data_IF_456343243286
#
_entry.id   IF_456343243286
#
_cell.length_a   1.000
_cell.length_b   1.000
_cell.length_c   1.000
_cell.angle_alpha   90.00
_cell.angle_beta   90.00
_cell.angle_gamma   90.00
#
_symmetry.space_group_name_H-M   'P 1'
#
loop_
_entity.id
_entity.type
_entity.pdbx_description
1 polymer ?
#
# COMPACT_ATOMS: atom_id res chain seq x y z
N UNK A 1 -19.28 -11.94 24.78
CA UNK A 1 -18.19 -12.61 25.18
C UNK A 1 -17.65 -12.50 24.38
N UNK A 2 -18.21 -14.11 23.07
CA UNK A 2 -17.62 -14.86 22.15
C UNK A 2 -17.55 -13.82 21.10
N UNK A 3 -18.47 -13.16 20.53
CA UNK A 3 -18.08 -11.88 19.85
C UNK A 3 -16.96 -10.80 19.71
N UNK A 4 -16.71 -11.08 21.11
CA UNK A 4 -15.66 -9.57 21.77
C UNK A 4 -14.16 -10.73 21.39
N UNK A 5 -14.02 -11.83 21.64
CA UNK A 5 -13.03 -12.47 21.50
C UNK A 5 -13.09 -12.50 20.03
N UNK A 6 -13.73 -12.81 19.50
CA UNK A 6 -13.69 -13.20 18.15
C UNK A 6 -12.65 -11.85 17.62
N UNK A 7 -13.29 -10.49 17.60
CA UNK A 7 -13.09 -9.88 17.38
C UNK A 7 -11.49 -9.09 17.79
N UNK A 8 -11.26 -9.44 18.82
CA UNK A 8 -9.67 -9.05 19.37
C UNK A 8 -8.92 -10.28 18.80
N UNK A 9 -9.04 -11.81 18.76
CA UNK A 9 -8.16 -12.39 17.70
C UNK A 9 -8.63 -11.76 16.41
N UNK A 10 -9.28 -12.03 15.48
CA UNK A 10 -9.55 -10.97 14.26
C UNK A 10 -8.37 -9.87 14.08
N UNK A 11 -8.63 -8.51 15.33
CA UNK A 11 -7.81 -7.33 15.06
C UNK A 11 -6.04 -8.10 15.10
N UNK A 12 -5.38 -9.10 16.47
CA UNK A 12 -4.17 -9.49 16.81
C UNK A 12 -3.52 -10.56 15.02
N UNK A 13 -4.69 -11.38 14.80
CA UNK A 13 -4.29 -12.30 13.46
C UNK A 13 -4.11 -11.02 12.29
N UNK A 14 -4.71 -9.99 12.16
CA UNK A 14 -5.07 -8.85 11.07
C UNK A 14 -3.21 -7.83 11.29
N UNK A 15 -3.15 -7.90 13.04
CA UNK A 15 -1.80 -7.28 13.12
C UNK A 15 -0.29 -8.04 12.47
N UNK A 16 -1.03 -9.23 12.98
CA UNK A 16 0.51 -10.13 12.99
C UNK A 16 0.67 -10.53 11.46
N UNK A 17 -0.51 -10.59 10.84
CA UNK A 17 -0.41 -10.29 9.15
C UNK A 17 0.61 -9.19 8.40
N UNK A 18 0.06 -8.51 8.77
CA UNK A 18 0.09 -6.77 8.26
C UNK A 18 1.74 -6.93 8.41
N UNK A 19 2.02 -6.93 9.88
CA UNK A 19 3.41 -7.07 10.09
C UNK A 19 4.57 -7.50 9.76
N UNK A 20 4.07 -9.18 9.71
CA UNK A 20 5.06 -10.09 8.79
C UNK A 20 4.69 -9.98 6.91
N UNK A 21 3.82 -9.39 6.35
CA UNK A 21 4.25 -9.29 5.15
C UNK A 21 4.02 -7.57 4.49
N UNK A 22 4.90 -6.64 5.87
CA UNK A 22 5.02 -5.36 5.38
C UNK A 22 5.61 -5.21 4.34
N UNK A 23 6.46 -5.34 4.31
CA UNK A 23 7.89 -5.28 2.82
C UNK A 23 7.05 -5.56 1.36
N UNK A 24 6.21 -6.91 1.60
CA UNK A 24 5.35 -6.41 -0.07
C UNK A 24 4.19 -5.81 -0.12
N UNK A 25 3.22 -5.43 1.37
CA UNK A 25 2.75 -4.59 1.07
C UNK A 25 2.95 -2.98 0.99
N UNK A 26 4.37 -2.70 1.57
CA UNK A 26 4.35 -0.75 1.12
C UNK A 26 4.90 -1.22 -0.57
N UNK A 27 5.51 -2.37 -1.04
CA UNK A 27 6.26 -2.06 -2.59
C UNK A 27 4.62 -2.27 -2.95
N UNK A 28 3.97 -3.01 -2.79
CA UNK A 28 2.54 -3.14 -3.30
C UNK A 28 1.94 -1.44 -3.71
N UNK A 29 1.74 -1.32 -2.48
CA UNK A 29 0.97 0.21 -2.30
C UNK A 29 1.79 1.45 -3.04
N UNK A 30 3.65 1.42 -3.56
CA UNK A 30 3.98 2.22 -4.24
C UNK A 30 3.84 1.83 -5.31
N UNK A 31 3.93 0.77 -5.74
CA UNK A 31 3.57 0.28 -7.35
C UNK A 31 2.22 1.10 -7.77
N UNK A 32 1.09 0.87 -6.65
CA UNK A 32 0.16 1.24 -7.21
C UNK A 32 -0.21 2.88 -7.29
N UNK A 33 0.41 3.47 -6.23
CA UNK A 33 0.51 5.18 -6.27
C UNK A 33 1.53 5.65 -7.93
N UNK A 34 2.62 5.15 -7.67
CA UNK A 34 3.46 5.52 -9.04
C UNK A 34 2.68 5.25 -10.28
N UNK A 35 2.02 4.25 -10.79
CA UNK A 35 0.82 3.67 -11.79
C UNK A 35 -0.38 4.93 -11.65
N UNK A 36 -0.72 5.31 -10.64
CA UNK A 36 -1.87 6.33 -10.25
C UNK A 36 -1.11 7.92 -10.63
N UNK A 37 -0.07 7.97 -10.35
CA UNK A 37 0.47 9.44 -10.79
C UNK A 37 0.95 9.44 -12.02
N UNK A 38 1.29 8.38 -12.77
CA UNK A 38 2.18 8.38 -13.93
C UNK A 38 0.58 8.69 -14.87
N UNK A 39 -0.08 7.90 -14.49
CA UNK A 39 -1.55 8.01 -15.30
C UNK A 39 -2.64 8.94 -15.28
N UNK A 40 -2.51 9.75 -13.94
CA UNK A 40 -2.76 11.03 -13.84
C UNK A 40 -2.18 12.48 -14.45
N UNK A 41 -1.04 11.78 -14.38
CA UNK A 41 0.37 13.20 -14.59
C UNK A 41 0.19 12.73 -16.58
N UNK A 42 -0.12 12.00 -16.58
CA UNK A 42 -0.54 12.09 -18.53
C UNK A 42 -1.98 12.29 -19.26
N UNK A 43 -2.83 12.04 -18.16
CA UNK A 43 -4.04 12.89 -18.25
C UNK A 43 -4.09 14.09 -18.06
N UNK A 44 -3.19 14.69 -17.46
CA UNK A 44 -3.13 15.84 -17.01
C UNK A 44 -2.15 16.90 -18.16
N UNK A 45 -1.59 16.24 -18.45
CA UNK A 45 -0.73 16.46 -20.16
C UNK A 45 -1.74 16.53 -20.94
N UNK A 46 -2.18 15.90 -21.11
CA UNK A 46 -3.26 15.48 -22.48
C UNK A 46 -4.38 16.61 -22.27
N UNK A 47 -4.78 17.11 -21.17
CA UNK A 47 -5.92 18.06 -21.10
C UNK A 47 -4.94 19.61 -21.11
N UNK A 48 -4.16 19.84 -20.64
CA UNK A 48 -3.23 21.39 -20.68
C UNK A 48 -2.76 21.58 -22.14
N UNK A 49 -2.43 20.55 -22.84
CA UNK A 49 -1.78 20.42 -24.29
C UNK A 49 -2.76 20.81 -25.13
N UNK A 50 -4.43 20.71 -25.32
CA UNK A 50 -5.18 21.21 -26.02
C UNK A 50 -5.87 22.56 -25.82
N UNK A 51 -5.14 23.58 -26.66
CA UNK A 51 -5.42 24.73 -26.85
C UNK A 51 -7.26 24.57 -27.49
N UNK A 52 -7.89 23.43 -27.42
CA UNK A 52 -9.59 23.34 -27.41
C UNK A 52 -10.42 22.90 -26.01
N UNK A 53 -10.66 24.14 -25.98
CA UNK A 53 -11.15 23.51 -24.24
C UNK A 53 -12.74 22.80 -24.67
N UNK A 54 -13.06 22.70 -25.57
CA UNK A 54 -14.53 22.10 -26.08
C UNK A 54 -13.80 20.15 -26.54
N UNK A 55 -12.70 20.10 -26.13
CA UNK A 55 -12.22 18.80 -27.14
C UNK A 55 -12.17 17.53 -25.60
N UNK A 56 -13.67 16.97 -25.77
CA UNK A 56 -13.82 16.05 -24.65
C UNK A 56 -12.57 15.10 -24.09
N UNK A 57 -12.67 14.52 -23.19
CA UNK A 57 -11.55 13.39 -22.97
C UNK A 57 -11.82 11.98 -23.82
N UNK A 58 -11.05 11.38 -24.41
CA UNK A 58 -11.03 9.88 -24.96
C UNK A 58 -11.26 8.88 -24.13
N UNK A 59 -11.87 7.94 -24.84
CA UNK A 59 -12.82 6.98 -23.71
C UNK A 59 -11.29 5.90 -23.12
N UNK A 60 -10.11 6.50 -24.02
CA UNK A 60 -8.79 5.52 -23.25
C UNK A 60 -8.48 6.43 -22.08
N UNK A 61 -8.63 7.55 -21.82
CA UNK A 61 -8.04 8.25 -20.83
C UNK A 61 -9.45 8.03 -19.52
N UNK A 62 -10.74 7.93 -20.11
CA UNK A 62 -11.49 7.53 -19.29
C UNK A 62 -11.41 6.19 -18.55
N UNK A 63 -11.05 5.21 -19.70
CA UNK A 63 -11.01 4.00 -18.88
C UNK A 63 -9.61 3.77 -18.25
N UNK A 64 -8.36 4.51 -18.45
CA UNK A 64 -7.30 4.39 -17.82
C UNK A 64 -7.52 5.38 -16.13
N UNK A 65 -8.59 6.43 -16.21
CA UNK A 65 -8.82 6.78 -14.80
C UNK A 65 -9.87 5.94 -13.76
N UNK A 66 -10.84 4.98 -14.80
CA UNK A 66 -11.37 4.18 -14.04
C UNK A 66 -10.34 3.09 -13.29
N UNK A 67 -9.21 2.59 -14.32
CA UNK A 67 -8.34 1.42 -13.74
C UNK A 67 -7.89 1.82 -12.46
N UNK A 68 -7.07 3.46 -12.67
CA UNK A 68 -6.72 3.81 -10.82
C UNK A 68 -7.54 3.46 -9.84
N UNK A 69 -8.94 3.75 -10.01
CA UNK A 69 -10.36 3.51 -9.43
C UNK A 69 -10.33 2.23 -8.35
N UNK A 70 -10.86 1.67 -9.72
CA UNK A 70 -11.35 0.52 -9.62
C UNK A 70 -10.25 -0.93 -9.76
N UNK A 71 -8.93 -0.43 -10.23
CA UNK A 71 -7.89 -1.62 -10.24
C UNK A 71 -7.89 -2.37 -9.28
N UNK A 72 -8.39 -2.60 -8.11
CA UNK A 72 -7.84 -3.64 -6.94
C UNK A 72 -9.07 -4.62 -6.89
N UNK A 73 -10.23 -4.75 -7.65
CA UNK A 73 -11.01 -5.52 -8.26
C UNK A 73 -10.78 -6.82 -9.32
N UNK A 74 -11.73 -8.04 -9.05
CA UNK A 74 -10.99 -8.89 -9.69
C UNK A 74 -11.63 -8.90 -11.37
N UNK A 75 -10.68 -8.49 -12.29
CA UNK A 75 -11.08 -8.00 -13.83
C UNK A 75 -11.68 -9.38 -14.44
N UNK A 76 -11.66 -10.29 -13.79
CA UNK A 76 -12.42 -11.70 -14.32
C UNK A 76 -13.74 -12.17 -13.11
N UNK A 77 -14.10 -11.56 -12.40
CA UNK A 77 -15.17 -11.54 -11.42
C UNK A 77 -16.69 -11.85 -12.05
N UNK A 78 -16.92 -13.42 -12.61
CA UNK A 78 -18.06 -13.41 -12.90
C UNK A 78 -18.90 -13.67 -12.56
N UNK A 79 -19.88 -12.59 -12.86
CA UNK A 79 -21.63 -12.89 -12.20
C UNK A 79 -22.16 -14.14 -12.51
N UNK A 80 -22.18 -14.72 -11.39
CA UNK A 80 -23.36 -16.29 -11.52
C UNK A 80 -24.77 -15.31 -11.77
N UNK A 81 -25.08 -15.04 -12.24
CA UNK A 81 -26.73 -14.98 -12.41
C UNK A 81 -27.34 -16.19 -12.04
N UNK A 82 -27.71 -16.55 -11.18
CA UNK A 82 -28.95 -17.69 -10.69
C UNK A 82 -30.27 -17.18 -11.29
N UNK A 83 -30.74 -17.37 -12.50
CA UNK A 83 -31.58 -17.33 -13.01
C UNK A 83 -31.96 -18.54 -13.66
N UNK A 84 -32.88 -19.28 -13.21
CA UNK A 84 -33.79 -20.36 -13.52
C UNK A 84 -34.76 -19.70 -15.02
N UNK A 85 -34.00 -19.27 -15.94
CA UNK A 85 -34.94 -19.57 -17.53
C UNK A 85 -34.13 -18.49 -18.38
N UNK A 86 -33.76 -19.46 -19.59
CA UNK A 86 -33.45 -18.83 -20.78
C UNK A 86 -32.11 -18.81 -20.71
N UNK A 87 -31.24 -19.67 -21.45
CA UNK A 87 -30.81 -20.02 -22.70
C UNK A 87 -29.94 -19.49 -23.48
N UNK A 88 -29.62 -17.89 -23.44
CA UNK A 88 -28.73 -17.32 -24.17
C UNK A 88 -28.07 -15.68 -23.36
N UNK A 89 -27.83 -16.15 -22.37
CA UNK A 89 -27.47 -15.04 -21.40
C UNK A 89 -25.64 -15.06 -21.39
N UNK A 90 -25.24 -14.28 -21.91
CA UNK A 90 -24.08 -14.01 -22.45
C UNK A 90 -23.66 -13.43 -20.86
N UNK A 91 -22.53 -14.17 -20.23
CA UNK A 91 -21.56 -13.78 -19.13
C UNK A 91 -21.03 -12.29 -19.35
N UNK A 92 -21.18 -11.40 -18.04
CA UNK A 92 -20.89 -10.23 -18.67
C UNK A 92 -19.62 -10.37 -16.95
N UNK A 93 -18.31 -9.89 -17.45
CA UNK A 93 -17.03 -9.63 -17.13
C UNK A 93 -17.59 -8.00 -15.97
N UNK A 94 -16.84 -8.14 -14.63
CA UNK A 94 -16.82 -6.64 -13.95
C UNK A 94 -16.20 -5.71 -14.95
N UNK A 95 -15.12 -5.90 -15.74
CA UNK A 95 -14.53 -5.15 -16.83
C UNK A 95 -15.68 -4.46 -18.16
N UNK A 96 -16.21 -5.09 -18.43
CA UNK A 96 -17.55 -5.59 -19.20
C UNK A 96 -18.75 -4.28 -18.89
N UNK A 97 -18.91 -4.41 -17.51
CA UNK A 97 -19.49 -3.67 -16.51
C UNK A 97 -19.09 -2.00 -16.69
N UNK A 98 -18.07 -1.82 -16.31
CA UNK A 98 -17.08 -1.09 -16.44
C UNK A 98 -17.37 -0.23 -17.88
N UNK A 99 -16.83 -0.89 -18.57
CA UNK A 99 -16.63 -0.31 -20.05
C UNK A 99 -18.11 0.04 -20.58
N UNK A 100 -19.06 -0.39 -20.69
CA UNK A 100 -20.32 0.00 -20.42
C UNK A 100 -20.86 1.34 -20.26
N UNK A 101 -20.96 1.37 -18.57
CA UNK A 101 -20.93 2.57 -18.15
C UNK A 101 -19.69 3.80 -18.76
N UNK A 102 -18.75 3.47 -18.56
CA UNK A 102 -17.99 4.58 -19.74
C UNK A 102 -17.75 4.68 -20.96
N UNK A 103 -18.80 3.91 -21.63
CA UNK A 103 -19.13 3.98 -23.12
C UNK A 103 -20.16 5.00 -23.16
N UNK A 104 -21.12 5.28 -22.31
CA UNK A 104 -22.08 6.46 -21.88
C UNK A 104 -21.32 7.91 -21.85
N UNK A 105 -20.58 8.78 -22.30
CA UNK A 105 -20.24 10.13 -21.64
C UNK A 105 -20.82 10.67 -20.64
N UNK A 106 -21.90 10.99 -20.50
CA UNK A 106 -22.49 11.22 -18.61
C UNK A 106 -22.43 10.28 -17.78
N UNK A 107 -22.19 8.95 -18.15
CA UNK A 107 -22.30 7.87 -17.31
C UNK A 107 -21.04 7.74 -16.70
N UNK A 108 -20.15 8.07 -17.82
CA UNK A 108 -18.31 7.65 -17.58
C UNK A 108 -18.34 8.50 -16.00
N UNK A 109 -18.48 10.11 -16.43
CA UNK A 109 -18.31 11.19 -15.64
C UNK A 109 -19.24 10.95 -14.00
N UNK A 110 -20.48 10.45 -13.98
CA UNK A 110 -21.20 10.37 -13.14
C UNK A 110 -20.20 9.31 -12.26
N UNK A 111 -20.04 8.22 -13.09
CA UNK A 111 -19.58 7.04 -12.31
C UNK A 111 -18.28 7.27 -11.47
N UNK A 112 -17.34 8.33 -12.57
CA UNK A 112 -16.14 8.67 -11.63
C UNK A 112 -15.98 9.68 -10.55
N UNK A 113 -17.42 10.62 -10.87
CA UNK A 113 -17.89 11.76 -9.76
C UNK A 113 -17.86 10.43 -8.60
N UNK A 114 -19.13 10.08 -8.55
CA UNK A 114 -19.69 9.05 -7.34
C UNK A 114 -18.27 8.19 -6.89
N UNK A 115 -17.54 7.68 -7.64
CA UNK A 115 -16.28 7.15 -6.88
C UNK A 115 -15.44 7.59 -6.22
N UNK A 116 -15.15 9.08 -6.52
CA UNK A 116 -13.99 9.78 -5.72
C UNK A 116 -14.76 10.45 -4.56
N UNK A 117 -16.05 10.69 -4.88
CA UNK A 117 -16.96 11.16 -3.33
C UNK A 117 -17.19 10.17 -2.29
N UNK A 118 -16.43 8.59 -3.07
CA UNK A 118 -16.66 7.36 -1.54
C UNK A 118 -15.41 7.48 -0.92
N UNK A 119 -14.33 7.90 -1.93
CA UNK A 119 -12.62 7.86 -0.86
C UNK A 119 -12.61 8.57 0.31
N UNK A 120 -12.60 7.88 1.34
CA UNK A 120 -12.50 8.34 2.44
C UNK A 120 -11.43 9.51 2.51
N UNK A 121 -11.40 10.54 3.02
CA UNK A 121 -10.45 11.63 3.01
C UNK A 121 -9.40 11.12 3.72
N UNK A 122 -8.44 10.67 3.28
CA UNK A 122 -6.66 10.47 4.26
C UNK A 122 -6.43 10.70 5.17
N UNK A 123 -7.06 12.15 5.40
CA UNK A 123 -6.38 13.04 6.66
C UNK A 123 -7.57 12.11 7.65
N UNK A 124 -9.01 11.92 7.58
CA UNK A 124 -9.52 10.80 8.85
C UNK A 124 -8.59 9.25 8.72
N UNK A 125 -8.78 8.33 7.52
CA UNK A 125 -8.20 7.40 7.65
C UNK A 125 -6.73 7.27 8.49
N UNK A 126 -5.93 8.09 8.05
CA UNK A 126 -4.20 7.94 8.78
C UNK A 126 -4.02 9.00 9.59
N UNK A 127 -4.17 10.37 9.64
CA UNK A 127 -4.39 11.43 10.81
C UNK A 127 -4.58 11.08 12.09
N UNK A 128 -5.63 10.58 12.56
CA UNK A 128 -5.77 10.15 13.92
C UNK A 128 -5.50 9.23 14.39
N UNK A 129 -4.67 7.88 13.64
CA UNK A 129 -4.21 6.96 14.73
C UNK A 129 -2.54 7.33 14.47
N UNK A 130 -2.41 8.12 13.26
CA UNK A 130 -0.64 8.25 13.38
C UNK A 130 -0.29 9.45 14.09
N UNK A 131 -1.17 10.61 14.50
CA UNK A 131 -1.21 11.59 15.84
C UNK A 131 -1.15 10.56 16.92
N UNK A 132 -2.05 9.62 17.43
CA UNK A 132 -1.61 8.98 18.35
C UNK A 132 -0.57 8.32 18.55
N UNK A 133 0.38 7.57 17.59
CA UNK A 133 1.44 7.24 17.84
C UNK A 133 2.25 7.90 18.11
N UNK A 134 2.51 8.95 17.18
CA UNK A 134 3.56 9.86 16.76
C UNK A 134 3.32 10.40 18.65
N UNK A 135 2.13 10.89 19.41
CA UNK A 135 2.32 11.16 20.70
C UNK A 135 2.50 10.33 21.51
N UNK A 136 2.50 9.17 21.12
CA UNK A 136 2.62 7.96 22.43
C UNK A 136 4.05 7.75 22.58
N UNK A 137 4.76 7.85 21.15
CA UNK A 137 5.93 7.88 21.02
C UNK A 137 6.92 9.19 21.43
N UNK A 138 6.70 10.03 21.31
CA UNK A 138 7.03 11.29 21.89
C UNK A 138 6.76 10.91 23.72
N UNK A 139 6.01 10.77 24.13
CA UNK A 139 5.71 10.63 25.45
C UNK A 139 6.26 9.96 26.01
N UNK A 140 6.91 8.69 25.49
CA UNK A 140 8.04 7.63 25.42
C UNK A 140 9.63 8.10 25.56
N UNK A 141 9.37 9.51 24.60
CA UNK A 141 10.89 9.96 24.15
C UNK A 141 11.31 10.36 25.84
N UNK A 142 10.35 11.75 26.30
CA UNK A 142 10.26 12.28 27.08
C UNK A 142 10.53 11.31 28.39
N UNK A 143 9.41 10.36 28.50
CA UNK A 143 9.62 9.28 29.98
C UNK A 143 11.35 8.75 29.79
N UNK A 144 11.74 8.74 28.54
CA UNK A 144 12.99 8.25 28.61
C UNK A 144 14.13 9.56 29.09
N UNK A 145 13.89 10.39 28.51
CA UNK A 145 14.57 11.56 29.52
C UNK A 145 14.82 11.67 30.85
N UNK A 146 13.71 11.21 31.61
CA UNK A 146 13.67 11.17 32.83
C UNK A 146 14.17 10.19 33.04
N UNK A 147 14.69 9.04 32.98
CA UNK A 147 14.86 7.34 33.62
C UNK A 147 16.39 6.90 32.70
N UNK A 148 17.27 8.52 32.51
CA UNK A 148 18.36 8.25 31.97
C UNK A 148 19.01 6.41 32.57
N UNK A 149 20.32 6.08 31.67
CA UNK A 149 20.91 4.64 32.21
C UNK A 149 20.10 3.45 32.01
N UNK A 150 18.71 3.64 32.31
CA UNK A 150 17.97 2.06 32.10
C UNK A 150 17.92 1.93 30.60
N UNK A 151 18.17 0.43 30.56
CA UNK A 151 18.69 -0.58 29.44
C UNK A 151 17.14 -0.52 28.79
N UNK A 152 16.38 -1.10 29.72
CA UNK A 152 15.03 -1.24 29.36
C UNK A 152 14.00 -0.06 28.47
N UNK A 153 14.08 1.06 29.02
CA UNK A 153 14.11 2.49 28.09
C UNK A 153 14.23 2.48 26.36
N UNK A 154 15.60 2.56 26.53
CA UNK A 154 16.39 2.21 25.75
C UNK A 154 16.12 1.22 24.50
N UNK A 155 15.52 0.36 24.66
CA UNK A 155 15.05 -0.97 24.09
C UNK A 155 13.41 -0.71 24.12
N UNK A 156 12.91 -0.06 24.67
CA UNK A 156 10.98 0.27 24.55
C UNK A 156 11.18 0.99 23.18
N UNK A 157 11.85 1.87 23.27
CA UNK A 157 12.31 2.77 22.15
C UNK A 157 12.93 2.14 20.74
N UNK A 158 13.70 1.37 21.23
CA UNK A 158 13.89 0.37 20.10
C UNK A 158 12.72 -0.23 19.32
N UNK A 159 11.95 -1.20 20.29
CA UNK A 159 10.89 -1.49 19.86
C UNK A 159 9.68 -0.92 19.21
N UNK A 160 9.44 0.60 19.64
CA UNK A 160 9.16 1.40 19.30
C UNK A 160 9.47 1.80 17.39
N UNK A 161 10.70 1.97 17.44
CA UNK A 161 11.31 1.97 16.38
C UNK A 161 11.11 1.11 15.16
N UNK A 162 10.78 -0.10 15.78
CA UNK A 162 10.01 -1.34 14.97
C UNK A 162 8.89 -1.73 14.61
N UNK A 163 8.14 -1.33 15.43
CA UNK A 163 6.56 -1.19 15.15
C UNK A 163 6.14 -0.15 14.31
N UNK A 164 6.70 1.54 13.97
CA UNK A 164 7.03 2.31 13.12
C UNK A 164 6.30 1.30 11.67
N UNK A 165 6.91 0.40 11.26
CA UNK A 165 6.90 -0.78 9.98
C UNK A 165 5.22 -0.76 10.17
N UNK A 166 4.30 -1.22 10.89
CA UNK A 166 2.45 -1.13 11.07
C UNK A 166 1.93 0.79 10.85
N UNK A 167 2.91 1.53 10.89
CA UNK A 167 2.19 2.58 10.66
C UNK A 167 2.76 3.03 9.57
N UNK A 168 4.35 2.64 9.02
CA UNK A 168 4.07 2.73 6.92
C UNK A 168 3.44 1.92 6.82
N UNK A 169 2.81 0.66 6.49
CA UNK A 169 2.13 0.04 5.97
C UNK A 169 0.91 1.15 6.04
N UNK A 170 0.15 1.58 7.39
CA UNK A 170 -1.11 2.43 6.81
C UNK A 170 -0.92 3.45 6.16
N UNK A 171 0.51 4.24 6.27
CA UNK A 171 0.24 5.16 5.64
C UNK A 171 0.58 5.19 3.76
N UNK A 172 0.91 4.14 3.28
CA UNK A 172 1.40 3.81 2.01
C UNK A 172 0.41 3.47 1.44
N UNK A 173 -0.99 2.63 2.13
CA UNK A 173 -1.81 1.86 1.67
C UNK A 173 -2.93 2.63 1.51
N UNK A 174 -3.07 3.99 2.44
CA UNK A 174 -3.64 4.59 2.35
C UNK A 174 -3.63 5.80 1.05
N UNK A 175 -2.46 6.17 0.84
CA UNK A 175 -2.06 6.55 -0.87
C UNK A 175 -2.78 6.55 -2.15
N UNK A 176 -2.91 5.08 -1.63
CA UNK A 176 -3.45 4.63 -3.19
C UNK A 176 -4.95 5.12 -3.66
N UNK A 177 -5.41 5.72 -4.45
CA UNK A 177 -6.58 6.50 -5.07
C UNK A 177 -7.48 5.16 -4.82
N UNK A 178 -7.27 3.58 -5.67
CA UNK A 178 -8.04 2.63 -5.58
C UNK A 178 -9.29 2.88 -4.37
N UNK A 179 -10.41 2.12 -5.03
CA UNK A 179 -11.95 1.99 -3.60
C UNK A 179 -11.41 0.64 -2.88
N UNK A 180 -11.30 0.84 -1.56
CA UNK A 180 -10.93 -0.15 -0.70
C UNK A 180 -12.38 -1.02 -0.10
N UNK A 181 -13.90 -0.71 -0.54
CA UNK A 181 -14.83 -1.24 -0.07
C UNK A 181 -15.67 -1.88 -1.33
N UNK A 182 -16.10 -2.99 -1.33
CA UNK A 182 -16.55 -3.59 -2.30
C UNK A 182 -17.94 -3.45 -2.35
N UNK A 183 -18.53 -2.92 -1.24
CA UNK A 183 -20.04 -2.33 -1.04
C UNK A 183 -20.20 -1.08 -1.87
N UNK A 184 -18.84 -0.32 -2.17
CA UNK A 184 -19.37 1.09 -2.41
C UNK A 184 -19.26 1.12 -3.94
N UNK A 185 -18.55 0.02 -4.69
CA UNK A 185 -18.31 -0.06 -6.20
C UNK A 185 -19.88 -0.67 -6.23
N UNK A 186 -20.56 -1.70 -5.28
CA UNK A 186 -21.91 -2.45 -5.52
C UNK A 186 -23.15 -0.79 -5.75
N UNK A 187 -22.76 0.31 -4.96
CA UNK A 187 -23.47 1.03 -4.84
C UNK A 187 -23.53 1.87 -6.14
N UNK A 188 -22.08 1.89 -6.98
CA UNK A 188 -22.11 3.05 -7.92
C UNK A 188 -22.64 2.20 -8.92
N UNK A 189 -22.62 0.65 -8.76
CA UNK A 189 -22.98 -0.11 -9.96
C UNK A 189 -24.16 -0.80 -10.54
N UNK A 190 -24.99 -0.28 -8.71
CA UNK A 190 -25.97 -0.97 -9.30
C UNK A 190 -27.35 -0.27 -10.24
N UNK A 191 -27.25 -0.76 -10.68
CA UNK A 191 -28.39 -0.89 -12.05
C UNK A 191 -29.31 -2.16 -11.42
N UNK A 192 -28.80 -3.37 -11.64
CA UNK A 192 -29.50 -4.44 -11.47
C UNK A 192 -29.08 -5.33 -10.57
N UNK A 193 -29.84 -5.87 -9.50
CA UNK A 193 -29.52 -7.31 -8.53
C UNK A 193 -28.34 -7.53 -8.11
N UNK A 194 -28.17 -7.18 -6.43
CA UNK A 194 -27.05 -8.07 -5.70
C UNK A 194 -26.60 -9.47 -6.34
N UNK A 195 -25.94 -9.26 -6.79
CA UNK A 195 -24.74 -10.24 -6.91
C UNK A 195 -24.63 -11.51 -5.48
N UNK A 196 -25.05 -12.37 -5.46
CA UNK A 196 -25.04 -13.52 -4.16
C UNK A 196 -23.18 -13.60 -3.38
N UNK A 197 -22.28 -13.34 -4.17
CA UNK A 197 -20.89 -13.40 -4.67
C UNK A 197 -19.91 -12.68 -3.99
N UNK A 198 -20.75 -11.36 -4.55
CA UNK A 198 -20.17 -9.88 -4.71
C UNK A 198 -18.96 -9.44 -5.25
N UNK A 199 -18.43 -8.27 -5.36
CA UNK A 199 -17.16 -8.47 -6.03
C UNK A 199 -16.06 -8.49 -5.00
N UNK A 200 -15.10 -9.41 -5.40
CA UNK A 200 -13.77 -9.95 -4.33
C UNK A 200 -12.85 -8.64 -4.98
N UNK A 201 -12.73 -8.10 -3.56
CA UNK A 201 -11.34 -7.58 -3.95
C UNK A 201 -10.22 -8.13 -3.68
N UNK A 202 -9.21 -8.20 -4.63
CA UNK A 202 -7.48 -8.44 -3.91
C UNK A 202 -6.60 -8.40 -3.25
N UNK A 203 -6.36 -9.26 -2.44
CA UNK A 203 -5.47 -8.31 -1.77
C UNK A 203 -4.42 -7.45 -2.42
N UNK A 204 -3.52 -6.79 -1.61
CA UNK A 204 -2.68 -5.75 -1.70
C UNK A 204 -1.54 -5.86 -2.08
N UNK A 205 -0.76 -6.81 -1.99
CA UNK A 205 0.16 -8.22 -2.34
C UNK A 205 -0.06 -8.40 -4.10
N UNK A 206 -1.30 -8.48 -4.32
CA UNK A 206 -1.89 -8.77 -5.51
C UNK A 206 -2.50 -7.78 -6.15
N UNK A 207 -2.31 -6.79 -6.11
CA UNK A 207 -2.86 -5.42 -6.84
C UNK A 207 -2.64 -5.34 -7.81
N UNK A 208 -0.80 -5.53 -8.08
CA UNK A 208 0.19 -5.23 -8.95
C UNK A 208 -0.21 -6.13 -10.21
N UNK A 209 -1.01 -7.33 -10.23
CA UNK A 209 -1.42 -8.36 -10.87
C UNK A 209 -2.73 -7.90 -11.51
N UNK A 210 -3.90 -7.85 -10.74
CA UNK A 210 -5.42 -7.04 -10.94
C UNK A 210 -4.84 -5.97 -12.22
N UNK A 211 -4.01 -4.59 -11.57
CA UNK A 211 -3.79 -3.64 -12.64
C UNK A 211 -3.07 -4.02 -14.13
N UNK A 212 -2.62 -4.78 -14.51
CA UNK A 212 -1.76 -5.36 -15.03
C UNK A 212 -2.89 -6.52 -16.21
N UNK A 213 -3.72 -7.27 -15.39
CA UNK A 213 -4.70 -7.66 -16.62
C UNK A 213 -5.68 -6.32 -16.36
N UNK A 214 -6.39 -5.44 -16.32
CA UNK A 214 -7.17 -3.75 -16.42
C UNK A 214 -6.39 -3.82 -17.56
N UNK A 215 -4.82 -3.23 -17.88
CA UNK A 215 -4.32 -3.05 -18.97
C UNK A 215 -4.55 -3.64 -20.29
N UNK A 216 -4.60 -5.00 -19.99
CA UNK A 216 -4.39 -5.66 -21.17
C UNK A 216 -6.05 -5.88 -21.36
N UNK A 217 -6.81 -5.60 -20.52
CA UNK A 217 -8.23 -5.41 -21.14
C UNK A 217 -8.50 -4.92 -22.19
N UNK A 218 -8.95 -5.29 -23.58
CA UNK A 218 -9.61 -4.49 -24.63
C UNK A 218 -10.99 -3.65 -24.69
N UNK A 219 -10.59 -2.39 -25.13
CA UNK A 219 -12.11 -1.39 -24.76
C UNK A 219 -12.48 -1.54 -26.87
N UNK A 220 -13.66 -1.46 -26.77
CA UNK A 220 -14.21 -1.06 -28.48
C UNK A 220 -13.94 0.19 -28.17
N UNK A 221 -13.11 1.35 -29.54
CA UNK A 221 -13.12 2.37 -29.75
C UNK A 221 -14.70 2.46 -30.68
N UNK A 222 -15.47 3.56 -30.85
CA UNK A 222 -16.18 4.30 -31.59
C UNK A 222 -16.41 3.69 -32.72
N UNK A 223 -15.21 3.21 -33.57
CA UNK A 223 -15.29 2.97 -34.42
C UNK A 223 -15.83 1.72 -34.81
N UNK A 224 -16.45 0.80 -33.33
CA UNK A 224 -16.49 -0.63 -33.33
C UNK A 224 -14.72 -1.45 -33.43
N UNK A 225 -14.12 -1.07 -33.49
CA UNK A 225 -12.63 -1.49 -33.48
C UNK A 225 -12.30 -2.20 -32.10
N UNK A 226 -11.90 -3.04 -31.58
CA UNK A 226 -11.05 -3.77 -30.44
C UNK A 226 -9.54 -2.88 -30.49
N UNK A 227 -9.67 -1.89 -29.24
CA UNK A 227 -7.87 -1.41 -29.63
C UNK A 227 -7.74 -1.50 -27.99
N UNK A 228 -6.59 -2.31 -27.85
CA UNK A 228 -5.97 -2.10 -26.56
C UNK A 228 -6.01 -1.23 -25.81
N UNK A 229 -5.60 -0.99 -24.43
CA UNK A 229 -4.63 0.44 -23.57
C UNK A 229 -4.41 0.95 -24.48
N UNK A 230 -4.28 2.07 -25.29
CA UNK A 230 -3.47 2.67 -26.25
C UNK A 230 -1.83 2.41 -25.94
N UNK A 231 -1.15 1.91 -26.83
CA UNK A 231 0.63 1.75 -26.91
C UNK A 231 0.88 2.85 -25.92
N UNK A 232 0.74 4.30 -25.78
CA UNK A 232 0.40 5.26 -25.04
C UNK A 232 0.70 4.43 -23.48
N UNK A 233 -0.34 3.70 -23.21
CA UNK A 233 -0.08 3.59 -20.98
C UNK A 233 0.67 2.45 -21.05
N UNK A 234 0.65 1.37 -21.97
CA UNK A 234 1.46 0.14 -21.78
C UNK A 234 2.64 -0.22 -21.07
N UNK A 235 3.46 1.43 -21.06
CA UNK A 235 4.77 1.00 -20.69
C UNK A 235 4.59 1.92 -19.08
N UNK A 236 3.61 2.30 -18.74
CA UNK A 236 3.05 2.72 -17.27
C UNK A 236 2.82 1.06 -16.40
N UNK A 237 2.21 0.56 -17.10
CA UNK A 237 2.44 -1.07 -16.36
C UNK A 237 3.45 -2.22 -16.08
N UNK A 238 4.74 -1.35 -17.26
CA UNK A 238 6.26 -2.20 -16.96
C UNK A 238 7.14 -2.45 -16.04
N UNK A 239 8.08 -3.11 -15.84
CA UNK A 239 9.10 -3.68 -14.48
C UNK A 239 9.32 -2.25 -14.11
N UNK A 240 10.10 -1.53 -14.66
CA UNK A 240 10.22 -0.17 -14.24
C UNK A 240 9.60 0.29 -13.13
N UNK A 241 8.44 0.39 -12.98
CA UNK A 241 7.56 1.32 -11.87
C UNK A 241 7.50 0.03 -10.46
N UNK A 242 8.17 -1.67 -10.94
CA UNK A 242 8.08 -2.30 -9.59
C UNK A 242 9.24 -2.12 -9.07
N UNK A 243 10.85 -2.00 -10.04
CA UNK A 243 12.13 -1.69 -9.52
C UNK A 243 12.04 -0.54 -8.74
N UNK A 244 11.45 0.83 -9.43
CA UNK A 244 11.33 1.90 -8.48
C UNK A 244 10.39 1.44 -6.76
N UNK A 245 9.08 0.88 -7.13
CA UNK A 245 8.14 0.84 -5.95
C UNK A 245 9.09 -0.23 -4.86
N UNK A 246 10.24 -1.49 -5.30
CA UNK A 246 10.71 -2.14 -4.05
C UNK A 246 11.74 -1.19 -3.44
N UNK A 247 12.35 -0.59 -4.56
CA UNK A 247 13.52 0.85 -3.79
C UNK A 247 13.05 1.38 -2.70
N UNK A 248 11.83 2.42 -3.09
CA UNK A 248 10.91 3.35 -2.21
C UNK A 248 10.73 2.82 -1.20
N UNK A 249 10.31 1.09 -1.10
CA UNK A 249 10.04 0.36 -0.05
C UNK A 249 11.11 -0.19 1.19
N UNK A 250 12.04 -0.47 0.86
CA UNK A 250 13.16 -0.79 0.95
C UNK A 250 13.84 0.47 1.99
N UNK A 251 13.55 1.41 0.77
CA UNK A 251 13.73 2.96 1.76
C UNK A 251 13.16 3.37 2.79
N UNK A 252 12.17 3.37 2.74
CA UNK A 252 11.09 3.71 3.25
C UNK A 252 11.34 2.95 5.20
N UNK A 253 11.22 1.73 4.74
CA UNK A 253 11.27 0.82 5.92
C UNK A 253 12.97 0.68 6.54
N UNK A 254 14.17 0.48 5.68
CA UNK A 254 15.27 0.50 5.95
C UNK A 254 15.92 1.89 7.49
N UNK A 255 15.35 3.08 7.34
CA UNK A 255 15.51 3.96 8.22
C UNK A 255 15.29 3.54 9.53
N UNK A 256 13.89 2.89 9.55
CA UNK A 256 13.15 2.80 11.22
C UNK A 256 14.36 1.81 11.62
N UNK A 257 14.18 0.49 10.46
CA UNK A 257 14.73 -1.07 11.31
C UNK A 257 16.67 -0.38 11.45
N UNK A 258 17.47 0.23 11.07
CA UNK A 258 18.70 0.67 10.91
C UNK A 258 18.63 1.16 12.77
N UNK A 259 17.81 2.62 12.38
CA UNK A 259 17.64 3.16 13.84
C UNK A 259 17.12 1.95 15.53
N UNK A 260 16.10 1.51 15.29
CA UNK A 260 15.96 0.44 16.20
C UNK A 260 16.96 -0.77 16.24
N UNK A 261 17.81 -1.26 15.07
CA UNK A 261 18.81 -2.18 15.19
C UNK A 261 19.89 -1.46 15.86
N UNK A 262 20.70 -0.38 15.40
CA UNK A 262 21.22 0.59 16.00
C UNK A 262 21.31 0.73 17.89
N UNK A 263 20.20 1.49 17.74
CA UNK A 263 19.79 1.52 19.16
C UNK A 263 20.55 0.19 20.34
N UNK A 264 19.17 -1.04 19.82
CA UNK A 264 19.35 -1.77 20.24
C UNK A 264 20.84 -3.02 20.48
N UNK A 265 22.21 -2.53 19.13
CA UNK A 265 23.04 -3.12 19.18
C UNK A 265 24.11 -1.98 20.25
N UNK A 266 24.09 -0.70 20.47
CA UNK A 266 24.30 0.06 21.26
C UNK A 266 24.55 -0.36 22.77
N UNK A 267 23.26 -0.63 23.24
CA UNK A 267 22.87 -1.02 24.29
C UNK A 267 22.41 -2.52 25.07
N UNK A 268 22.73 -2.66 25.92
CA UNK A 268 24.06 -1.63 27.20
C UNK A 268 25.46 -1.93 26.89
N UNK A 269 25.78 -3.05 26.14
CA UNK A 269 27.11 -3.62 25.53
C UNK A 269 27.17 -3.48 23.93
N UNK A 270 28.02 -3.05 23.15
CA UNK A 270 28.46 -2.87 22.01
C UNK A 270 28.04 -4.15 21.50
N UNK A 271 26.82 -4.95 20.79
CA UNK A 271 26.64 -6.37 20.04
C UNK A 271 25.90 -6.86 19.56
N UNK A 272 25.54 -7.77 19.15
CA UNK A 272 24.11 -8.50 18.56
C UNK A 272 24.05 -9.13 19.43
N UNK A 273 23.23 -8.56 20.17
CA UNK A 273 22.02 -9.20 21.33
C UNK A 273 20.84 -9.39 20.97
N UNK A 274 20.17 -10.60 21.57
CA UNK A 274 19.17 -10.93 21.16
C UNK A 274 17.83 -10.10 20.59
N UNK A 275 17.75 -8.90 20.76
CA UNK A 275 16.75 -8.13 20.53
C UNK A 275 17.08 -7.29 19.20
N UNK A 276 18.41 -6.98 19.09
CA UNK A 276 19.14 -6.39 18.02
C UNK A 276 19.32 -7.59 16.33
N UNK A 277 19.31 -8.92 17.17
CA UNK A 277 19.07 -9.89 16.24
C UNK A 277 17.81 -10.03 15.82
N UNK A 278 16.88 -9.90 16.41
CA UNK A 278 15.64 -9.82 16.29
C UNK A 278 14.84 -8.95 15.45
N UNK A 279 15.04 -7.64 15.20
CA UNK A 279 15.05 -6.75 14.05
C UNK A 279 15.72 -7.22 13.43
N UNK A 280 17.17 -7.06 12.88
CA UNK A 280 18.13 -7.76 11.77
C UNK A 280 17.30 -9.03 10.99
N UNK A 281 17.29 -9.83 11.85
CA UNK A 281 16.08 -10.91 11.21
C UNK A 281 15.43 -10.70 10.38
N UNK A 282 14.05 -9.97 10.95
CA UNK A 282 13.28 -9.03 10.70
C UNK A 282 13.67 -8.53 9.23
N UNK A 283 14.47 -7.38 9.68
CA UNK A 283 14.54 -6.50 8.67
C UNK A 283 15.08 -7.17 6.98
N UNK A 284 15.86 -8.17 7.26
CA UNK A 284 16.66 -9.11 6.49
C UNK A 284 15.27 -10.00 5.56
N UNK A 285 14.12 -10.63 6.56
CA UNK A 285 13.66 -11.76 5.98
C UNK A 285 12.15 -10.59 4.97
N UNK A 286 11.82 -9.48 5.92
CA UNK A 286 11.33 -8.30 4.83
C UNK A 286 11.77 -7.66 3.21
N UNK A 287 12.91 -7.43 3.24
CA UNK A 287 14.56 -7.24 2.11
C UNK A 287 14.00 -8.19 1.17
N UNK A 288 14.26 -9.33 1.68
CA UNK A 288 14.53 -11.05 0.78
C UNK A 288 12.59 -10.93 0.36
N UNK A 289 11.07 -10.90 1.32
CA UNK A 289 9.80 -10.79 0.56
C UNK A 289 9.90 -9.85 -0.01
N UNK A 290 10.56 -8.27 -0.34
CA UNK A 290 10.51 -7.11 -0.96
C UNK A 290 10.77 -8.02 -2.97
N UNK A 291 11.75 -8.37 -2.46
CA UNK A 291 12.75 -9.09 -4.03
C UNK A 291 11.78 -10.47 -4.11
N UNK A 292 11.09 -11.15 -3.10
CA UNK A 292 10.22 -12.18 -4.08
C UNK A 292 8.83 -11.76 -4.34
N UNK A 293 8.79 -10.85 -3.97
CA UNK A 293 7.54 -10.35 -4.45
C UNK A 293 7.13 -9.76 -5.25
N UNK A 294 8.51 -9.29 -5.76
CA UNK A 294 8.75 -8.72 -7.10
C UNK A 294 8.61 -9.73 -8.26
N UNK A 295 9.85 -10.61 -8.06
CA UNK A 295 9.87 -11.81 -8.89
C UNK A 295 8.26 -12.56 -9.20
N UNK A 296 7.66 -12.75 -7.89
CA UNK A 296 6.53 -13.23 -7.99
C UNK A 296 5.20 -12.45 -8.61
N UNK A 297 5.11 -11.52 -8.63
CA UNK A 297 4.82 -10.65 -9.42
C UNK A 297 4.95 -9.54 -10.52
N UNK A 298 6.23 -10.59 -11.48
CA UNK A 298 6.55 -10.02 -12.89
C UNK A 298 5.57 -10.85 -13.66
N UNK A 299 5.25 -9.91 -14.87
CA UNK A 299 4.14 -10.43 -16.09
C UNK A 299 4.50 -11.94 -16.83
N UNK A 300 6.02 -12.38 -16.59
CA UNK A 300 6.57 -13.51 -17.29
C UNK A 300 6.32 -14.59 -16.12
N UNK A 301 6.31 -14.32 -14.65
CA UNK A 301 5.58 -15.51 -13.57
C UNK A 301 4.13 -16.06 -13.73
N UNK A 302 3.72 -15.24 -14.85
CA UNK A 302 2.05 -14.62 -14.63
C UNK A 302 1.43 -15.39 -15.81
N UNK A 303 2.39 -15.02 -16.98
CA UNK A 303 1.72 -15.78 -18.23
C UNK A 303 2.21 -17.23 -17.83
N UNK A 304 3.10 -17.88 -17.21
CA UNK A 304 3.12 -19.05 -17.21
C UNK A 304 2.46 -19.62 -16.12
N UNK A 305 1.87 -18.95 -15.47
CA UNK A 305 0.54 -19.50 -14.34
C UNK A 305 -0.49 -19.69 -15.49
N UNK A 306 -1.40 -18.64 -16.22
CA UNK A 306 -2.18 -18.68 -16.83
C UNK A 306 -2.72 -19.52 -18.38
N UNK A 307 -0.77 -20.03 -19.15
CA UNK A 307 -1.07 -20.86 -20.02
C UNK A 307 -0.92 -22.79 -19.83
N UNK A 308 -0.14 -22.75 -17.60
CA UNK A 308 -0.14 -24.07 -17.16
C UNK A 308 -1.32 -24.74 -17.42
N UNK A 309 -2.93 -24.12 -17.63
CA UNK A 309 -3.71 -24.96 -17.93
C UNK A 309 -4.41 -26.27 -18.73
N UNK A 310 -3.54 -25.86 -20.21
CA UNK A 310 -3.82 -26.39 -21.41
C UNK A 310 -2.76 -27.25 -22.50
N UNK A 311 -1.60 -27.13 -22.26
CA UNK A 311 -0.91 -28.18 -23.08
C UNK A 311 0.52 -28.06 -23.41
N UNK A 312 1.00 -29.12 -23.44
CA UNK A 312 2.53 -29.35 -23.62
C UNK A 312 3.90 -29.68 -22.14
N UNK A 313 4.31 -30.63 -21.98
CA UNK A 313 5.48 -31.71 -21.20
C UNK A 313 6.54 -30.46 -21.28
N UNK A 314 6.78 -29.56 -22.23
CA UNK A 314 8.28 -29.08 -21.96
C UNK A 314 8.59 -27.54 -21.42
N UNK A 315 7.11 -26.90 -20.91
CA UNK A 315 6.93 -25.91 -19.99
C UNK A 315 6.87 -26.48 -18.40
N UNK A 316 7.17 -27.68 -18.20
CA UNK A 316 7.13 -27.65 -16.80
C UNK A 316 8.21 -27.50 -15.96
N UNK A 317 9.65 -27.27 -16.61
CA UNK A 317 10.75 -26.66 -15.75
C UNK A 317 10.42 -25.49 -15.11
N UNK A 318 9.46 -24.33 -15.88
CA UNK A 318 9.24 -22.66 -15.61
C UNK A 318 8.11 -22.95 -14.43
N UNK A 319 7.53 -23.76 -14.75
CA UNK A 319 5.96 -23.84 -14.04
C UNK A 319 6.67 -24.52 -12.02
N UNK A 320 7.29 -25.69 -12.60
CA UNK A 320 8.06 -25.80 -11.11
C UNK A 320 8.89 -24.58 -10.49
N UNK A 321 9.89 -23.58 -11.06
CA UNK A 321 10.49 -22.56 -10.53
C UNK A 321 10.03 -21.65 -9.98
N UNK A 322 8.15 -21.48 -10.71
CA UNK A 322 7.67 -20.87 -10.44
C UNK A 322 6.74 -20.96 -9.03
N UNK A 323 6.34 -22.68 -8.84
CA UNK A 323 6.02 -22.54 -7.64
C UNK A 323 7.13 -22.54 -6.47
N UNK A 324 8.21 -23.47 -6.74
CA UNK A 324 9.52 -22.99 -5.88
C UNK A 324 9.32 -21.65 -5.59
N UNK A 325 9.66 -20.27 -6.07
CA UNK A 325 9.39 -18.77 -5.94
C UNK A 325 8.56 -18.64 -5.07
N UNK A 326 7.19 -18.89 -5.36
CA UNK A 326 5.68 -18.98 -4.79
C UNK A 326 5.60 -19.47 -2.84
N UNK A 327 6.13 -20.91 -2.91
CA UNK A 327 6.57 -21.54 -1.87
C UNK A 327 7.56 -20.50 -0.74
N UNK A 328 8.26 -20.58 -1.56
CA UNK A 328 9.07 -19.69 -1.09
C UNK A 328 9.66 -18.41 -0.50
N UNK A 329 8.44 -17.63 -1.22
CA UNK A 329 7.47 -16.24 -0.72
C UNK A 329 7.08 -16.40 0.92
N UNK A 330 5.75 -17.65 0.66
CA UNK A 330 4.98 -17.56 2.16
C UNK A 330 5.79 -18.25 2.95
N UNK A 331 6.87 -18.87 3.20
CA UNK A 331 7.57 -19.81 3.63
C UNK A 331 8.56 -18.59 4.66
N UNK A 332 9.20 -17.79 4.09
CA UNK A 332 9.81 -17.00 4.25
C UNK A 332 8.74 -15.53 4.63
N UNK A 333 7.73 -15.37 4.59
CA UNK A 333 6.76 -14.75 5.06
C UNK A 333 6.26 -15.22 6.41
N UNK A 334 5.83 -16.56 6.97
CA UNK A 334 5.60 -17.46 7.82
C UNK A 334 7.11 -17.37 8.86
N UNK A 335 8.14 -17.22 8.46
CA UNK A 335 9.31 -16.83 8.93
C UNK A 335 9.43 -15.55 10.06
N UNK A 336 8.58 -14.77 9.18
CA UNK A 336 8.61 -12.67 9.55
C UNK A 336 7.80 -12.90 10.38
N UNK A 337 6.93 -13.75 10.06
CA UNK A 337 5.49 -13.82 10.94
C UNK A 337 5.62 -14.21 12.22
N UNK A 338 7.11 -15.31 12.65
CA UNK A 338 7.21 -16.19 13.49
C UNK A 338 8.45 -15.13 14.38
N UNK A 339 9.20 -14.38 13.72
CA UNK A 339 10.16 -13.46 14.29
C UNK A 339 9.40 -12.43 14.46
N UNK A 340 8.09 -12.01 14.05
CA UNK A 340 7.61 -10.68 14.86
C UNK A 340 6.69 -11.06 16.05
N UNK A 341 5.95 -12.48 16.14
CA UNK A 341 5.44 -12.52 17.09
C UNK A 341 5.98 -13.26 18.45
N UNK A 342 7.35 -14.13 18.05
CA UNK A 342 8.23 -14.36 18.68
C UNK A 342 9.08 -13.59 19.50
N UNK A 343 9.24 -12.23 18.89
CA UNK A 343 10.01 -11.01 19.27
C UNK A 343 9.23 -10.13 20.07
N UNK A 344 7.97 -9.80 19.90
CA UNK A 344 7.04 -9.33 20.80
C UNK A 344 6.49 -10.03 21.90
N UNK A 345 6.56 -11.35 21.87
CA UNK A 345 6.16 -12.04 23.10
C UNK A 345 7.17 -12.27 23.86
N UNK A 346 8.36 -12.41 23.52
CA UNK A 346 9.92 -12.57 24.64
C UNK A 346 10.11 -11.15 24.75
N UNK A 347 9.51 -9.77 24.35
CA UNK A 347 9.59 -8.81 25.09
C UNK A 347 8.97 -8.83 25.87
N UNK A 348 7.42 -8.49 25.52
CA UNK A 348 6.06 -8.97 27.22
C UNK A 348 6.34 -9.68 27.64
N UNK A 349 7.34 -10.87 27.76
CA UNK A 349 7.32 -11.86 28.56
C UNK A 349 8.67 -11.52 29.77
N UNK A 350 9.35 -10.45 29.19
CA UNK A 350 10.72 -10.13 29.58
C UNK A 350 11.84 -11.50 29.59
N UNK A 351 11.31 -12.24 28.11
CA UNK A 351 12.53 -13.54 28.07
C UNK A 351 14.14 -12.73 27.91
N UNK A 352 14.25 -11.53 27.13
CA UNK A 352 15.28 -11.10 26.70
C UNK A 352 16.21 -9.95 27.65
N UNK A 353 15.30 -10.17 29.02
CA UNK A 353 15.94 -9.59 30.35
C UNK A 353 17.15 -10.78 30.72
N UNK A 354 16.64 -12.18 30.52
CA UNK A 354 17.75 -12.82 30.79
C UNK A 354 19.35 -12.82 30.25
N UNK A 355 20.05 -13.28 31.47
CA UNK A 355 21.52 -13.06 31.03
C UNK A 355 21.64 -14.16 29.26
N UNK A 356 21.53 -15.13 29.47
CA UNK A 356 21.95 -15.48 27.86
C UNK A 356 21.68 -14.41 26.96
N UNK A 357 20.53 -13.67 27.11
CA UNK A 357 20.47 -12.50 25.77
C UNK A 357 20.90 -11.46 26.14
N UNK A 358 21.40 -11.18 26.85
CA UNK A 358 22.04 -9.69 27.50
C UNK A 358 23.56 -10.20 27.13
N UNK A 359 23.99 -11.73 27.36
CA UNK A 359 25.63 -11.68 27.06
C UNK A 359 25.64 -11.97 25.88
N UNK A 360 24.77 -11.65 24.56
CA UNK A 360 25.03 -11.21 23.28
C UNK A 360 25.17 -12.97 22.76
N UNK A 361 24.27 -12.93 21.69
CA UNK A 361 23.95 -14.47 20.09
C UNK A 361 25.75 -14.82 20.32
N UNK A 362 27.07 -14.02 20.28
CA UNK A 362 28.23 -14.47 19.78
C UNK A 362 28.72 -15.50 20.63
N UNK A 363 28.12 -15.42 22.17
CA UNK A 363 28.97 -16.06 23.28
C UNK A 363 28.05 -17.67 23.44
N UNK A 364 26.63 -17.79 22.87
CA UNK A 364 26.27 -19.03 22.71
C UNK A 364 26.31 -19.43 22.07
N UNK A 365 27.73 -19.25 20.91
CA UNK A 365 27.67 -20.31 19.78
C UNK A 365 28.72 -21.63 20.22
N UNK A 366 28.76 -22.50 19.92
CA UNK A 366 28.92 -23.65 20.79
C UNK A 366 30.45 -23.22 19.96
N UNK A 367 30.99 -22.54 18.63
CA UNK A 367 32.00 -22.36 18.39
C UNK A 367 33.38 -21.68 18.64
N UNK A 368 32.64 -20.75 19.83
CA UNK A 368 33.38 -19.63 21.09
C UNK A 368 33.52 -20.81 22.53
N UNK A 369 34.58 -21.27 22.21
CA UNK A 369 34.75 -22.47 23.52
C UNK A 369 35.42 -21.41 24.67
N UNK A 370 36.19 -20.20 24.48
CA UNK A 370 36.27 -19.58 25.61
C UNK A 370 35.41 -18.84 25.43
N UNK A 371 34.37 -19.44 26.78
CA UNK A 371 33.26 -18.14 27.41
C UNK A 371 34.24 -17.47 29.02
N UNK A 372 35.40 -17.69 28.94
CA UNK A 372 36.16 -16.95 29.71
C UNK A 372 35.83 -15.20 29.92
N UNK A 373 35.34 -14.98 28.54
CA UNK A 373 35.50 -13.24 28.64
C UNK A 373 33.90 -12.98 28.36
N UNK A 374 32.98 -13.72 28.83
CA UNK A 374 31.54 -13.59 28.91
C UNK A 374 31.32 -12.58 29.94
N UNK A 375 31.03 -11.12 29.54
CA UNK A 375 30.74 -10.35 30.83
C UNK A 375 29.24 -10.49 30.94
N UNK A 376 28.41 -10.81 32.49
CA UNK A 376 27.50 -10.33 32.34
C UNK A 376 27.03 -9.20 32.93
N UNK A 377 27.17 -7.97 32.27
CA UNK A 377 26.83 -6.45 33.45
C UNK A 377 25.21 -6.34 34.23
N UNK A 378 25.41 -6.95 35.31
CA UNK A 378 24.19 -7.15 36.23
C UNK A 378 23.77 -5.16 36.51
N UNK A 379 24.68 -4.57 36.44
CA UNK A 379 23.99 -3.19 36.99
C UNK A 379 23.28 -2.63 35.54
N UNK A 380 22.58 -2.10 35.90
CA UNK A 380 21.35 -1.39 34.44
C UNK A 380 21.96 -0.14 34.84
N UNK A 381 22.41 0.54 35.68
CA UNK A 381 22.89 2.06 35.46
C UNK A 381 24.50 1.97 35.81
N UNK A 382 25.44 2.53 35.07
CA UNK A 382 26.75 3.15 34.92
C UNK A 382 26.50 4.11 34.09
N UNK A 383 27.61 4.84 34.36
CA UNK A 383 28.02 5.86 33.48
C UNK A 383 28.09 6.17 32.24
N UNK A 384 28.52 4.85 31.31
CA UNK A 384 28.83 4.56 29.99
C UNK A 384 26.85 4.23 29.48
N UNK A 385 26.43 4.13 30.24
CA UNK A 385 24.79 4.00 29.99
C UNK A 385 24.71 5.04 30.02
N UNK A 386 24.44 5.96 30.98
CA UNK A 386 24.32 7.49 31.11
C UNK A 386 24.96 8.29 29.91
N UNK A 387 25.65 7.94 29.14
CA UNK A 387 26.86 8.57 28.67
C UNK A 387 25.59 8.36 26.92
N UNK A 388 25.75 7.00 26.40
CA UNK A 388 25.21 6.89 25.71
C UNK A 388 23.61 7.15 25.27
N UNK A 389 23.11 7.37 26.52
CA UNK A 389 21.64 7.96 26.79
C UNK A 389 21.28 9.14 25.66
N UNK A 390 22.64 9.76 25.27
CA UNK A 390 22.35 10.99 24.06
C UNK A 390 22.25 10.79 22.99
N UNK A 391 22.67 9.62 22.61
CA UNK A 391 22.87 8.80 21.35
C UNK A 391 21.41 8.04 20.89
N UNK A 392 21.18 6.92 21.71
CA UNK A 392 19.44 6.38 21.78
C UNK A 392 18.62 7.29 22.02
N UNK A 393 18.54 8.42 22.56
CA UNK A 393 17.35 9.38 22.37
C UNK A 393 17.63 10.57 20.95
N UNK A 394 18.53 10.59 20.59
CA UNK A 394 18.72 11.07 19.36
C UNK A 394 18.60 10.50 17.85
N UNK A 395 18.80 9.16 18.03
CA UNK A 395 18.35 8.33 17.49
C UNK A 395 16.67 7.86 17.27
N UNK A 396 16.18 7.73 18.74
CA UNK A 396 14.82 7.64 18.93
C UNK A 396 14.01 9.14 18.46
N UNK A 397 14.43 10.47 17.82
CA UNK A 397 14.25 11.47 18.16
C UNK A 397 13.83 11.74 16.30
N UNK A 398 15.41 11.24 15.83
CA UNK A 398 15.20 10.84 14.22
C UNK A 398 14.07 10.12 13.87
N UNK A 399 13.77 8.85 14.43
CA UNK A 399 12.80 8.11 13.82
C UNK A 399 11.66 8.99 13.96
N UNK A 400 10.89 9.75 15.13
CA UNK A 400 9.99 10.53 14.82
C UNK A 400 9.78 11.93 13.52
N UNK A 401 10.72 11.80 13.67
CA UNK A 401 10.86 13.36 12.60
C UNK A 401 11.15 12.94 11.08
N UNK A 402 11.63 11.03 11.22
CA UNK A 402 11.56 10.71 9.97
C UNK A 402 10.14 10.09 9.11
N UNK A 403 9.16 9.98 10.67
CA UNK A 403 7.62 9.70 10.22
C UNK A 403 7.29 11.00 9.93
N UNK A 404 7.33 12.01 10.72
CA UNK A 404 6.56 13.07 10.47
C UNK A 404 6.74 13.58 8.78
N UNK A 405 8.55 13.48 8.25
CA UNK A 405 8.56 14.04 7.33
C UNK A 405 7.86 13.12 5.86
N UNK A 406 7.46 11.79 6.23
CA UNK A 406 7.02 10.69 5.56
C UNK A 406 5.50 11.05 5.39
N UNK A 407 4.90 11.66 6.36
CA UNK A 407 3.48 11.83 6.45
C UNK A 407 3.29 13.48 5.71
N UNK A 408 4.07 14.75 6.39
CA UNK A 408 4.02 15.62 5.36
C UNK A 408 4.39 15.59 4.03
N UNK A 409 4.91 14.96 3.23
CA UNK A 409 4.98 14.45 1.87
C UNK A 409 3.72 13.62 1.57
N UNK A 410 3.37 12.99 2.11
CA UNK A 410 2.48 11.97 1.81
C UNK A 410 1.22 13.09 1.82
N UNK A 411 1.18 14.26 2.59
CA UNK A 411 -0.04 14.53 2.67
C UNK A 411 -0.21 16.21 1.87
N UNK A 412 1.16 16.54 1.43
CA UNK A 412 1.42 17.09 0.12
C UNK A 412 1.50 16.72 -1.21
N UNK A 413 1.23 15.54 -1.09
CA UNK A 413 1.06 14.77 -2.33
C UNK A 413 -0.70 14.63 -2.39
N UNK A 414 -1.61 14.76 -1.88
CA UNK A 414 -2.36 14.86 -1.71
C UNK A 414 -3.52 15.79 -1.76
N UNK A 415 -2.97 17.25 -1.00
CA UNK A 415 -3.59 18.41 -0.85
C UNK A 415 -3.28 19.17 -2.43
N UNK A 416 -2.25 18.46 -3.12
CA UNK A 416 -2.11 19.19 -4.60
C UNK A 416 -3.16 18.70 -5.28
N UNK A 417 -3.42 17.12 -5.04
CA UNK A 417 -4.82 16.82 -5.77
C UNK A 417 -5.98 17.84 -5.76
N UNK A 418 -6.17 18.25 -4.22
CA UNK A 418 -7.06 18.76 -3.74
C UNK A 418 -7.03 20.13 -4.28
N UNK A 419 -5.92 20.86 -4.22
CA UNK A 419 -6.05 22.73 -4.97
C UNK A 419 -5.84 22.60 -6.20
N UNK A 420 -5.93 21.48 -7.09
CA UNK A 420 -6.23 21.71 -8.69
C UNK A 420 -7.48 21.68 -8.82
N UNK A 421 -8.98 21.42 -8.21
CA UNK A 421 -10.01 20.96 -8.51
C UNK A 421 -10.99 22.41 -8.14
N UNK A 422 -10.56 23.14 -7.20
CA UNK A 422 -10.99 24.32 -6.67
C UNK A 422 -10.63 25.50 -7.89
N UNK A 423 -9.41 25.75 -8.43
CA UNK A 423 -9.07 27.11 -9.31
C UNK A 423 -9.67 26.44 -10.77
N UNK A 424 -10.42 24.97 -10.90
CA UNK A 424 -10.52 24.78 -12.72
C UNK A 424 -12.69 24.66 -12.10
N UNK A 425 -12.87 24.88 -10.92
CA UNK A 425 -14.15 24.56 -10.92
C UNK A 425 -15.14 26.07 -10.52
N UNK A 426 -14.32 27.58 -10.65
CA UNK A 426 -14.69 28.78 -10.54
C UNK A 426 -14.32 29.13 -12.19
N UNK A 427 -13.81 28.63 -12.69
CA UNK A 427 -12.87 29.03 -14.11
C UNK A 427 -14.73 28.28 -15.10
N UNK A 428 -15.20 27.38 -15.22
CA UNK A 428 -16.21 26.83 -15.57
C UNK A 428 -17.18 27.61 -15.54
N UNK A 429 -17.78 27.97 -14.15
CA UNK A 429 -18.97 28.45 -13.61
C UNK A 429 -18.87 29.93 -14.22
N UNK A 430 -17.68 30.61 -14.56
CA UNK A 430 -17.88 32.10 -14.77
C UNK A 430 -18.06 31.59 -16.49
N UNK A 431 -17.82 30.99 -17.30
CA UNK A 431 -18.12 30.56 -18.32
C UNK A 431 -19.23 30.09 -18.60
N UNK A 432 -20.10 29.40 -17.64
CA UNK A 432 -21.66 28.73 -17.98
C UNK A 432 -21.87 29.97 -17.98
N UNK A 433 -21.94 31.18 -17.02
CA UNK A 433 -22.76 32.41 -16.57
C UNK A 433 -22.81 33.24 -17.52
N UNK A 434 -21.32 33.28 -18.24
CA UNK A 434 -21.46 34.38 -19.21
C UNK A 434 -22.18 34.07 -20.24
N UNK A 435 -22.12 33.15 -21.06
CA UNK A 435 -22.80 32.21 -22.03
C UNK A 435 -24.28 31.74 -21.81
N UNK A 436 -24.80 32.12 -20.73
CA UNK A 436 -26.00 32.43 -20.54
C UNK A 436 -26.86 33.54 -20.40
N UNK A 437 -25.75 34.63 -20.17
CA UNK A 437 -25.64 35.90 -20.19
C UNK A 437 -26.34 36.87 -21.35
N UNK A 438 -25.31 36.41 -22.89
CA UNK A 438 -25.42 36.60 -23.78
C UNK A 438 -26.62 36.36 -24.52
N UNK A 439 -26.88 34.55 -24.24
CA UNK A 439 -27.97 34.21 -25.03
C UNK A 439 -29.40 35.45 -24.18
N UNK A 440 -29.32 35.74 -23.32
CA UNK A 440 -30.64 36.56 -22.85
C UNK A 440 -30.65 38.26 -23.25
N UNK A 441 -29.36 38.31 -23.71
CA UNK A 441 -29.66 39.65 -24.38
C UNK A 441 -30.40 39.67 -26.19
N UNK A 442 -30.31 38.41 -26.70
CA UNK A 442 -30.45 37.81 -28.02
C UNK A 442 -31.76 37.49 -28.02
N UNK A 443 -32.43 37.44 -27.44
CA UNK A 443 -33.73 36.48 -26.73
C UNK A 443 -34.95 38.05 -26.58
N UNK A 444 -33.70 38.89 -26.31
CA UNK A 444 -34.69 40.27 -25.80
C UNK A 444 -34.96 40.91 -26.96
N UNK A 445 -34.26 41.01 -28.18
CA UNK A 445 -34.50 41.73 -29.29
C UNK A 445 -35.59 41.09 -30.21
N UNK A 446 -35.91 40.09 -30.01
CA UNK A 446 -36.99 39.40 -30.84
C UNK A 446 -38.62 39.51 -30.63
N UNK A 447 -38.70 39.96 -29.30
CA UNK A 447 -40.17 40.36 -29.06
C UNK A 447 -40.69 41.89 -29.29
N UNK A 448 -39.67 42.60 -29.79
CA UNK A 448 -40.11 43.92 -30.27
C UNK A 448 -40.94 44.33 -31.50
N UNK A 449 -41.30 43.29 -32.64
CA UNK A 449 -41.65 42.90 -33.64
C UNK A 449 -42.66 42.55 -33.91
N UNK A 450 -44.03 42.11 -32.78
CA UNK A 450 -45.09 42.16 -32.67
C UNK A 450 -46.41 42.98 -32.53
#
# INVERSE_FOLDING_TARGET
MTSFFALVLDTLLGIALVFGWAGPFIAGAMHEVFVDWAILKRINRVMNDRDDPTRRPTESEWFALAITLVGSFDVSATEEQNLNRSQNQVQQTFADKVKFKLQENRGAYLFLKQTCTQLAPFRVQVGIPLVFYVSAYTYSLIDAQVRLGDNDTAHSIAFSLWYCTIVLVAITSSMILSIGAPKVIEMVMADHSMTSNGYKMKWMCERRLELWRWSQERIRDPQRRMVTLDDRYSPIFDEYYSIWSCFSAILILIVPWALAFTVSYLTPEIGVSCRSATVLAYACSQVFLIALWSIHSSPMAREARGNASWKKSRQWTKYLALWAVTGLYYIVGIVALCVTLGGTIMQLTGVYRNCICKAGIFWGLPTTRDRSMALVKLSTDTQMDRDAASAWLALGGTGVAWLVILLARGLSMMTRMDEDEDDEGEEYTDAVDDSHSDRAADESDSESSY
#
